data_IF_491233166169
#
_entry.id   IF_491233166169
#
_cell.length_a   1.000
_cell.length_b   1.000
_cell.length_c   1.000
_cell.angle_alpha   90.00
_cell.angle_beta   90.00
_cell.angle_gamma   90.00
#
_symmetry.space_group_name_H-M   'P 1'
#
loop_
_entity.id
_entity.type
_entity.pdbx_description
1 polymer ?
#
# COMPACT_ATOMS: atom_id res chain seq x y z
N UNK A 1 -39.83 16.66 -47.31
CA UNK A 1 -39.67 16.61 -45.94
C UNK A 1 -38.30 15.41 -45.77
N UNK A 2 -38.08 14.56 -46.70
CA UNK A 2 -37.13 13.68 -46.56
C UNK A 2 -35.95 14.61 -47.30
N UNK A 3 -35.64 15.65 -47.74
CA UNK A 3 -34.32 16.22 -47.91
C UNK A 3 -34.04 17.20 -47.47
N UNK A 4 -34.86 17.97 -46.51
CA UNK A 4 -34.69 18.72 -45.92
C UNK A 4 -33.96 18.01 -44.30
N UNK A 5 -34.08 16.93 -44.33
CA UNK A 5 -33.77 16.18 -43.12
C UNK A 5 -31.93 15.46 -43.24
N UNK A 6 -31.72 15.50 -44.64
CA UNK A 6 -30.38 14.95 -44.87
C UNK A 6 -29.23 16.10 -45.16
N UNK A 7 -29.78 17.18 -45.40
CA UNK A 7 -29.53 18.31 -45.16
C UNK A 7 -29.04 19.03 -43.92
N UNK A 8 -30.34 18.13 -42.81
CA UNK A 8 -29.55 18.92 -41.55
C UNK A 8 -28.14 17.91 -40.74
N UNK A 9 -28.59 16.29 -41.06
CA UNK A 9 -27.61 15.55 -40.82
C UNK A 9 -25.97 15.70 -41.48
N UNK A 10 -26.12 16.27 -42.81
CA UNK A 10 -24.87 16.69 -43.22
C UNK A 10 -24.12 17.87 -42.65
N UNK A 11 -24.79 18.76 -41.77
CA UNK A 11 -24.38 19.64 -41.13
C UNK A 11 -23.96 19.36 -39.75
N UNK A 12 -24.27 18.36 -39.02
CA UNK A 12 -23.98 17.69 -38.05
C UNK A 12 -22.67 17.45 -37.70
N UNK A 13 -22.54 16.58 -39.22
CA UNK A 13 -21.04 16.26 -39.30
C UNK A 13 -20.19 16.82 -39.66
N UNK A 14 -20.04 18.20 -39.72
CA UNK A 14 -18.90 19.43 -40.18
C UNK A 14 -18.45 20.24 -38.69
N UNK A 15 -19.10 19.68 -37.25
CA UNK A 15 -18.56 20.26 -36.24
C UNK A 15 -17.32 19.96 -35.60
N UNK A 16 -16.25 20.95 -35.80
CA UNK A 16 -15.10 20.72 -35.35
C UNK A 16 -14.42 19.70 -34.35
N UNK A 17 -13.96 19.07 -34.62
CA UNK A 17 -13.73 17.95 -33.06
C UNK A 17 -12.74 19.02 -32.48
N UNK A 18 -13.10 19.65 -31.52
CA UNK A 18 -12.09 20.22 -30.33
C UNK A 18 -11.64 19.54 -29.76
N UNK A 19 -10.20 19.20 -30.24
CA UNK A 19 -9.42 18.25 -28.94
C UNK A 19 -9.13 18.83 -28.05
N UNK A 20 -9.71 18.26 -26.99
CA UNK A 20 -9.29 18.56 -25.61
C UNK A 20 -7.69 18.57 -25.61
N UNK A 21 -6.94 19.16 -25.34
CA UNK A 21 -5.87 19.14 -25.03
C UNK A 21 -5.55 19.06 -23.76
N UNK A 22 -5.44 17.65 -23.44
CA UNK A 22 -5.03 16.95 -21.80
C UNK A 22 -4.04 18.14 -21.47
N UNK A 23 -4.22 19.31 -20.50
CA UNK A 23 -3.67 19.73 -19.91
C UNK A 23 -2.42 18.99 -19.23
N UNK A 24 -1.37 19.00 -18.91
CA UNK A 24 -0.14 18.34 -18.57
C UNK A 24 -0.44 19.08 -17.03
N UNK A 25 -0.89 18.01 -16.32
CA UNK A 25 -1.15 18.34 -14.79
C UNK A 25 0.48 18.65 -14.63
N UNK A 26 0.67 19.82 -14.11
CA UNK A 26 2.51 20.16 -14.16
C UNK A 26 2.48 20.20 -12.28
N UNK A 27 3.30 19.49 -12.02
CA UNK A 27 3.83 19.51 -11.03
C UNK A 27 3.74 21.25 -10.28
N UNK A 28 3.07 21.40 -9.73
CA UNK A 28 2.72 22.74 -9.11
C UNK A 28 3.63 23.00 -8.45
N UNK A 29 4.57 23.56 -7.75
CA UNK A 29 5.34 24.17 -6.67
C UNK A 29 4.55 25.38 -5.80
N UNK A 30 4.16 25.21 -4.76
CA UNK A 30 3.69 26.25 -4.35
C UNK A 30 5.09 27.53 -3.84
N UNK A 31 4.52 28.45 -4.34
CA UNK A 31 5.54 29.92 -3.92
C UNK A 31 6.12 30.00 -2.82
N UNK A 32 7.30 30.27 -1.94
CA UNK A 32 7.85 30.90 -1.20
C UNK A 32 7.77 29.46 -0.16
N UNK A 33 7.49 27.95 -0.51
CA UNK A 33 7.69 26.81 0.20
C UNK A 33 8.69 26.39 -0.33
N UNK A 34 9.32 25.14 0.56
CA UNK A 34 10.38 24.14 0.08
C UNK A 34 9.91 23.30 -1.00
N UNK A 35 10.86 23.21 -1.87
CA UNK A 35 10.13 22.29 -3.24
C UNK A 35 10.98 20.98 -3.55
N UNK A 36 11.81 20.84 -2.36
CA UNK A 36 12.58 19.43 -2.81
C UNK A 36 12.73 18.72 -0.92
N UNK A 37 12.98 17.51 -0.82
CA UNK A 37 14.02 17.15 0.13
C UNK A 37 15.04 15.81 -0.37
N UNK A 38 16.11 16.49 -0.60
CA UNK A 38 16.77 15.49 -1.05
C UNK A 38 16.57 15.68 -2.94
N UNK A 39 16.36 14.26 -3.32
CA UNK A 39 16.38 14.10 -4.92
C UNK A 39 14.75 13.78 -4.98
N UNK A 40 13.94 14.29 -3.80
CA UNK A 40 12.29 13.96 -4.00
C UNK A 40 12.15 15.69 -4.22
N UNK A 41 11.21 15.89 -5.08
CA UNK A 41 10.58 17.05 -5.76
C UNK A 41 9.12 16.95 -4.73
N UNK A 42 8.47 18.05 -4.47
CA UNK A 42 7.50 18.12 -3.60
C UNK A 42 6.35 18.90 -4.06
N UNK A 43 5.31 18.44 -5.03
CA UNK A 43 4.59 19.26 -5.39
C UNK A 43 3.25 19.53 -4.31
N UNK A 44 2.56 20.50 -4.80
CA UNK A 44 1.51 20.76 -4.37
C UNK A 44 -0.09 19.68 -4.72
N UNK A 45 -0.64 18.88 -4.00
CA UNK A 45 -1.06 19.82 -2.34
C UNK A 45 0.11 19.48 -1.29
N UNK A 46 1.40 18.29 -1.20
CA UNK A 46 2.28 18.39 -0.63
C UNK A 46 2.89 19.35 0.34
N UNK A 47 3.52 19.47 1.18
CA UNK A 47 4.49 20.51 1.35
C UNK A 47 4.68 20.59 2.88
N UNK A 48 5.90 21.27 3.00
CA UNK A 48 6.59 21.24 4.51
C UNK A 48 6.32 22.79 4.82
N UNK A 49 5.93 22.95 6.30
CA UNK A 49 5.72 23.89 6.74
C UNK A 49 4.26 24.43 6.73
N UNK A 50 4.30 25.67 8.07
CA UNK A 50 2.90 25.89 7.39
C UNK A 50 2.20 27.01 6.43
N UNK A 51 1.32 26.29 5.72
CA UNK A 51 0.78 27.17 4.98
C UNK A 51 1.43 26.51 3.22
N UNK A 52 2.14 25.27 3.42
CA UNK A 52 2.70 24.97 2.27
C UNK A 52 2.09 23.47 1.63
N UNK A 53 1.24 23.48 2.48
CA UNK A 53 0.66 21.90 2.24
C UNK A 53 -0.71 22.72 2.65
N UNK A 54 -1.82 21.53 1.47
CA UNK A 54 -3.17 21.72 1.55
C UNK A 54 -3.99 20.98 3.18
N UNK A 55 -4.27 21.85 3.88
CA UNK A 55 -4.74 21.55 4.75
C UNK A 55 -6.11 22.14 5.13
N UNK A 56 -7.27 21.24 5.36
CA UNK A 56 -8.77 21.72 5.62
C UNK A 56 -9.00 21.49 7.12
N UNK A 57 -8.09 21.63 8.10
CA UNK A 57 -8.19 21.79 9.23
C UNK A 57 -9.30 20.50 10.16
N UNK A 58 -9.12 19.11 9.15
CA UNK A 58 -8.82 17.97 9.48
C UNK A 58 -7.63 16.83 9.35
N UNK A 59 -6.88 17.80 8.92
CA UNK A 59 -5.69 16.66 8.46
C UNK A 59 -5.48 17.16 7.00
N UNK A 60 -3.60 16.84 7.05
CA UNK A 60 -2.79 17.53 5.76
C UNK A 60 -1.87 16.54 4.73
N UNK A 61 -1.62 16.99 3.67
CA UNK A 61 -0.55 16.28 3.05
C UNK A 61 1.12 17.21 3.70
N UNK A 62 0.99 17.20 4.85
CA UNK A 62 1.92 17.72 5.50
C UNK A 62 3.32 16.67 5.25
N UNK A 63 4.54 16.73 4.99
CA UNK A 63 5.48 16.69 5.12
C UNK A 63 6.64 17.38 6.29
N UNK A 64 7.49 16.34 6.58
CA UNK A 64 8.80 16.58 7.23
C UNK A 64 9.58 16.31 6.36
N UNK A 65 11.05 17.09 6.18
CA UNK A 65 12.37 17.15 5.20
C UNK A 65 13.76 16.74 7.10
N UNK A 66 14.27 15.78 6.68
CA UNK A 66 15.12 15.83 7.75
C UNK A 66 16.60 15.63 6.78
N UNK A 67 17.59 17.07 6.94
CA UNK A 67 18.54 17.31 6.44
C UNK A 67 19.72 16.74 7.20
N UNK A 68 19.86 16.40 8.63
CA UNK A 68 20.98 16.01 9.28
C UNK A 68 21.53 14.34 8.80
N UNK A 69 21.31 14.16 8.22
CA UNK A 69 21.92 13.00 7.09
C UNK A 69 22.60 12.98 6.03
N UNK A 70 23.41 12.34 5.70
CA UNK A 70 23.85 12.69 4.18
C UNK A 70 22.93 12.42 3.20
N UNK A 71 21.96 11.54 3.21
CA UNK A 71 20.60 11.83 2.09
C UNK A 71 19.45 12.39 3.25
N UNK A 72 19.83 13.52 2.65
CA UNK A 72 17.61 13.92 3.20
C UNK A 72 16.78 12.89 3.10
N UNK A 73 15.94 12.72 4.39
CA UNK A 73 14.94 12.05 4.24
C UNK A 73 13.70 13.20 4.68
N UNK A 74 12.84 12.28 3.62
CA UNK A 74 11.45 12.93 3.45
C UNK A 74 10.57 12.07 4.02
N UNK A 75 9.41 12.39 4.87
CA UNK A 75 8.59 11.51 5.91
C UNK A 75 7.00 12.28 5.97
N UNK A 76 6.09 11.54 5.84
CA UNK A 76 4.74 12.23 6.72
C UNK A 76 5.06 12.73 7.91
N UNK A 77 4.33 13.78 7.85
CA UNK A 77 4.49 14.48 9.51
C UNK A 77 3.73 13.76 10.33
N UNK A 78 4.52 13.89 11.85
CA UNK A 78 3.57 13.34 12.85
C UNK A 78 3.96 11.86 13.11
N UNK A 79 3.93 10.97 12.04
CA UNK A 79 4.38 9.21 12.05
C UNK A 79 5.53 9.01 11.16
N UNK A 80 6.61 9.88 11.10
CA UNK A 80 7.86 9.52 10.73
C UNK A 80 7.57 8.78 9.24
N UNK A 81 7.18 8.27 8.51
CA UNK A 81 6.68 7.43 7.38
C UNK A 81 7.38 7.80 6.03
N UNK A 82 8.32 6.89 5.96
CA UNK A 82 9.50 7.27 4.93
C UNK A 82 8.59 7.25 3.33
N UNK A 83 8.63 8.48 2.45
CA UNK A 83 8.41 8.17 1.35
C UNK A 83 9.80 8.70 0.46
N UNK A 84 9.22 8.07 -1.03
CA UNK A 84 10.34 7.81 -1.72
C UNK A 84 9.94 8.47 -2.66
N UNK A 85 8.76 8.90 -3.43
CA UNK A 85 7.88 9.47 -4.42
C UNK A 85 6.85 10.11 -4.50
N UNK A 86 6.63 11.02 -4.51
CA UNK A 86 5.29 11.79 -5.36
C UNK A 86 4.68 12.26 -6.05
N UNK A 87 3.51 11.78 -6.74
CA UNK A 87 2.97 11.69 -7.71
C UNK A 87 1.50 12.40 -8.31
N UNK A 88 1.28 13.46 -8.47
CA UNK A 88 0.25 14.34 -8.53
C UNK A 88 -0.86 13.36 -9.59
N UNK A 89 -0.32 13.28 -10.81
CA UNK A 89 -1.04 12.67 -11.75
C UNK A 89 -1.49 11.30 -11.14
N UNK A 90 -0.93 10.55 -10.78
CA UNK A 90 -1.20 9.25 -9.89
C UNK A 90 -2.30 9.21 -8.72
N UNK A 91 -2.19 10.50 -8.35
CA UNK A 91 -2.29 10.71 -6.69
C UNK A 91 -2.01 9.49 -5.86
N UNK A 92 -0.65 9.81 -6.07
CA UNK A 92 0.15 8.07 -5.01
C UNK A 92 1.38 9.16 -4.44
N UNK A 93 1.28 8.55 -3.39
CA UNK A 93 2.52 8.76 -2.58
C UNK A 93 3.15 7.38 -2.48
N UNK A 94 4.66 7.10 -2.64
CA UNK A 94 5.08 5.90 -2.33
C UNK A 94 5.93 5.62 -1.02
N UNK A 95 5.47 5.02 -0.15
CA UNK A 95 6.24 4.88 1.04
C UNK A 95 7.60 3.50 1.87
N UNK A 96 7.82 3.80 1.94
CA UNK A 96 9.10 1.86 2.97
C UNK A 96 8.41 1.70 4.08
N UNK A 97 7.60 0.14 4.25
CA UNK A 97 6.81 0.15 4.89
C UNK A 97 7.91 -0.96 5.60
N UNK A 98 7.94 -1.40 6.83
CA UNK A 98 8.72 -2.30 7.11
C UNK A 98 7.82 -3.84 7.47
N UNK A 99 8.21 -4.70 6.64
CA UNK A 99 8.10 -6.03 6.61
C UNK A 99 7.86 -6.67 8.23
N UNK A 100 6.53 -7.26 8.38
CA UNK A 100 6.66 -7.74 9.84
C UNK A 100 7.11 -9.21 9.61
N UNK A 101 7.94 -9.99 10.35
CA UNK A 101 9.00 -11.22 10.20
C UNK A 101 8.68 -11.62 12.15
N UNK A 102 8.39 -13.10 12.32
CA UNK A 102 8.72 -13.59 13.00
C UNK A 102 9.52 -15.47 12.67
N UNK A 103 10.23 -15.20 13.52
CA UNK A 103 11.00 -16.31 13.15
C UNK A 103 11.01 -17.71 14.35
N UNK A 104 11.22 -18.52 13.91
CA UNK A 104 10.86 -19.69 14.99
C UNK A 104 12.20 -20.99 14.82
N UNK A 105 12.64 -21.86 15.77
CA UNK A 105 13.37 -22.86 16.12
C UNK A 105 12.29 -23.94 15.86
N UNK A 106 13.12 -25.24 15.72
CA UNK A 106 12.26 -26.90 15.52
C UNK A 106 11.62 -26.98 16.64
N UNK A 107 11.38 -26.30 17.38
CA UNK A 107 10.48 -26.37 18.58
C UNK A 107 9.30 -25.41 18.30
N UNK A 108 9.14 -24.92 17.61
CA UNK A 108 8.39 -23.63 17.29
C UNK A 108 8.24 -22.64 18.21
N UNK A 109 9.50 -22.61 18.98
CA UNK A 109 9.65 -21.15 19.26
C UNK A 109 10.10 -19.91 19.00
N UNK A 110 9.79 -18.95 19.38
CA UNK A 110 10.31 -17.64 18.83
C UNK A 110 12.08 -17.18 18.73
N UNK A 111 12.55 -17.11 17.51
CA UNK A 111 13.66 -16.72 17.20
C UNK A 111 14.10 -15.31 17.07
N UNK A 112 13.28 -14.58 16.86
CA UNK A 112 13.69 -13.58 16.10
C UNK A 112 12.21 -12.92 15.88
N UNK A 113 11.89 -11.54 15.81
CA UNK A 113 10.27 -10.95 16.00
C UNK A 113 11.59 -9.19 15.44
N UNK A 114 10.50 -8.82 14.16
CA UNK A 114 10.62 -7.59 13.74
C UNK A 114 9.68 -6.90 13.28
N UNK A 115 9.47 -5.20 12.93
CA UNK A 115 8.68 -4.64 11.99
C UNK A 115 6.99 -5.00 12.78
N UNK A 116 6.72 -5.25 13.63
CA UNK A 116 5.28 -5.76 14.55
C UNK A 116 5.27 -4.19 15.40
N UNK A 117 4.90 -3.15 14.21
CA UNK A 117 4.71 -1.72 14.29
C UNK A 117 3.74 -1.12 13.82
N UNK A 118 2.22 -0.75 14.62
CA UNK A 118 1.47 0.15 13.99
C UNK A 118 1.79 1.22 12.37
N UNK A 119 1.32 1.23 11.61
CA UNK A 119 1.70 2.47 10.57
C UNK A 119 0.00 3.51 10.64
N UNK A 120 0.21 4.54 11.67
CA UNK A 120 -0.81 5.40 11.58
C UNK A 120 -0.84 6.72 10.57
N UNK A 121 -1.61 6.63 9.57
CA UNK A 121 -1.99 7.72 8.96
C UNK A 121 -3.29 8.13 9.31
N UNK A 122 -4.13 8.11 10.39
CA UNK A 122 -4.84 8.74 10.87
C UNK A 122 -4.68 10.33 11.01
N UNK A 123 -5.22 11.03 11.07
CA UNK A 123 -5.41 12.37 10.69
C UNK A 123 -4.80 13.21 9.62
N UNK A 124 -4.33 12.14 8.88
CA UNK A 124 -3.34 12.75 7.63
C UNK A 124 -4.79 12.54 6.71
N UNK A 125 -4.14 13.14 5.36
CA UNK A 125 -4.83 12.41 3.76
C UNK A 125 -4.75 11.45 3.22
N UNK A 126 -3.75 10.75 4.01
CA UNK A 126 -3.18 9.71 3.33
C UNK A 126 -3.66 8.38 3.62
N UNK A 127 -4.15 7.36 2.72
CA UNK A 127 -4.66 6.19 2.24
C UNK A 127 -4.09 4.91 1.95
N UNK A 128 -3.97 3.94 2.17
CA UNK A 128 -3.27 2.88 1.55
C UNK A 128 -3.75 2.26 0.41
N UNK A 129 -3.36 2.65 -0.90
CA UNK A 129 -4.07 2.68 -1.72
C UNK A 129 -4.32 1.07 -2.06
N UNK A 130 -5.39 0.97 -2.00
CA UNK A 130 -6.96 -0.64 -2.76
C UNK A 130 -6.32 -1.12 -3.83
N UNK A 131 -6.02 -0.07 -5.07
CA UNK A 131 -5.35 -0.51 -6.21
C UNK A 131 -4.01 -0.47 -6.42
N UNK A 132 -3.01 -0.33 -5.52
CA UNK A 132 -1.60 -0.75 -5.91
C UNK A 132 -1.29 -1.80 -4.62
N UNK A 133 -1.82 -1.46 -3.34
CA UNK A 133 -1.61 -2.63 -2.25
C UNK A 133 -1.71 -3.76 -2.28
N UNK A 134 -1.08 -4.66 -2.11
CA UNK A 134 -1.47 -6.17 -1.86
C UNK A 134 -1.52 -6.33 -0.01
N UNK A 135 -1.92 -7.08 0.82
CA UNK A 135 -1.48 -8.15 1.67
C UNK A 135 -0.67 -9.32 1.28
N UNK A 136 0.41 -8.89 1.96
CA UNK A 136 1.35 -10.09 1.16
C UNK A 136 1.44 -11.11 2.44
N UNK A 137 1.51 -12.07 2.67
CA UNK A 137 2.12 -13.23 3.93
C UNK A 137 2.83 -14.44 2.96
N UNK A 138 3.93 -14.63 3.94
CA UNK A 138 5.07 -15.87 3.10
C UNK A 138 5.60 -16.24 4.34
N UNK A 139 6.30 -17.64 4.03
CA UNK A 139 6.34 -18.60 4.97
C UNK A 139 4.66 -19.44 5.39
N UNK A 140 5.83 -20.59 6.01
CA UNK A 140 4.78 -21.45 6.81
C UNK A 140 4.92 -22.06 7.97
N UNK A 141 4.05 -22.35 8.55
CA UNK A 141 2.29 -21.97 8.80
C UNK A 141 2.19 -20.64 8.95
N UNK A 142 1.35 -19.39 7.89
CA UNK A 142 2.04 -18.40 8.28
C UNK A 142 -0.02 -17.78 7.97
N UNK A 143 -0.77 -17.52 8.85
CA UNK A 143 -2.04 -16.54 8.90
C UNK A 143 -1.31 -14.63 9.18
N UNK A 144 -1.34 -14.31 8.12
CA UNK A 144 -1.11 -13.04 7.99
C UNK A 144 -1.57 -12.04 8.27
N UNK A 145 -2.84 -11.05 9.07
CA UNK A 145 -3.24 -10.16 9.14
C UNK A 145 -3.42 -8.98 9.35
N UNK A 146 -3.66 -8.15 9.43
CA UNK A 146 -3.90 -6.85 10.02
C UNK A 146 -5.04 -6.19 10.65
N UNK A 147 -5.59 -5.33 11.40
CA UNK A 147 -6.00 -4.64 11.98
C UNK A 147 -6.25 -2.88 11.97
N UNK A 148 -7.21 -3.14 12.28
CA UNK A 148 -7.78 -0.79 12.09
C UNK A 148 -7.19 -0.93 13.54
N UNK A 149 -7.19 0.72 13.75
CA UNK A 149 -7.36 1.31 15.12
C UNK A 149 -8.33 0.75 16.46
N UNK A 150 -9.18 -0.01 16.19
CA UNK A 150 -9.89 -0.28 17.15
C UNK A 150 -9.77 -2.01 17.38
N UNK A 151 -8.66 -2.41 16.78
CA UNK A 151 -8.15 -4.03 16.96
C UNK A 151 -9.37 -4.68 16.28
N UNK A 152 -10.20 -4.03 15.18
CA UNK A 152 -10.79 -4.93 14.48
C UNK A 152 -10.35 -5.82 13.23
N UNK A 153 -10.03 -6.70 12.90
CA UNK A 153 -9.99 -7.76 11.77
C UNK A 153 -10.09 -6.69 10.52
N UNK A 154 -9.07 -6.77 9.94
CA UNK A 154 -9.21 -5.86 8.51
C UNK A 154 -9.41 -6.74 6.94
N UNK A 155 -8.19 -7.45 7.04
CA UNK A 155 -7.79 -8.09 5.84
C UNK A 155 -6.77 -9.26 6.15
N UNK A 156 -6.65 -10.26 5.85
CA UNK A 156 -5.71 -11.57 6.20
C UNK A 156 -5.75 -12.63 5.02
N UNK A 157 -4.60 -12.93 4.84
CA UNK A 157 -3.95 -14.40 4.03
C UNK A 157 -3.11 -15.62 4.42
N UNK A 158 -3.56 -16.57 4.03
CA UNK A 158 -3.46 -17.93 4.72
C UNK A 158 -2.21 -18.45 3.47
N UNK A 159 -1.00 -18.74 4.24
CA UNK A 159 0.33 -19.26 3.64
C UNK A 159 0.57 -20.68 4.37
N UNK A 160 0.33 -22.05 3.33
CA UNK A 160 0.29 -23.28 3.96
C UNK A 160 1.43 -23.90 3.22
N UNK A 161 2.32 -24.85 3.45
CA UNK A 161 3.35 -25.61 2.68
C UNK A 161 2.48 -26.82 2.24
N UNK A 162 2.69 -27.43 1.18
CA UNK A 162 2.10 -28.75 0.37
C UNK A 162 3.36 -29.50 0.36
N UNK A 163 3.39 -30.81 -0.48
CA UNK A 163 4.33 -31.43 -1.06
C UNK A 163 4.83 -30.70 -1.82
N UNK A 164 5.84 -30.54 -2.08
CA UNK A 164 6.91 -29.77 -3.32
C UNK A 164 6.13 -30.09 -4.53
N UNK A 165 5.39 -30.68 -4.85
CA UNK A 165 4.58 -31.18 -6.23
C UNK A 165 3.40 -30.02 -6.51
N UNK A 166 3.03 -29.42 -5.44
CA UNK A 166 2.18 -28.30 -5.78
C UNK A 166 2.94 -26.67 -5.97
N UNK A 167 4.22 -26.36 -5.92
CA UNK A 167 4.64 -25.66 -6.02
C UNK A 167 5.16 -25.14 -6.94
N UNK A 168 3.91 -23.77 -7.83
CA UNK A 168 4.22 -23.04 -8.74
C UNK A 168 4.85 -21.66 -8.44
N UNK A 169 6.37 -22.16 -8.73
CA UNK A 169 7.05 -20.84 -8.67
C UNK A 169 6.89 -19.68 -9.25
N UNK A 170 6.05 -18.67 -8.10
CA UNK A 170 5.70 -17.05 -8.90
C UNK A 170 4.52 -16.62 -8.63
N UNK A 171 3.24 -18.12 -7.67
CA UNK A 171 2.02 -18.02 -7.52
C UNK A 171 1.82 -18.24 -5.74
N UNK A 172 0.93 -16.52 -5.69
CA UNK A 172 0.97 -16.25 -4.65
C UNK A 172 -0.31 -16.82 -4.33
N UNK A 173 -0.73 -17.64 -4.26
CA UNK A 173 -2.00 -18.43 -3.89
C UNK A 173 -2.39 -18.98 -2.93
N UNK A 174 -1.83 -19.23 -1.75
CA UNK A 174 -1.53 -19.78 -0.67
C UNK A 174 -0.63 -20.73 0.06
N UNK A 175 -0.03 -21.10 -1.64
CA UNK A 175 0.85 -22.23 -1.50
C UNK A 175 2.37 -21.29 -1.01
N UNK A 176 3.26 -20.82 0.22
CA UNK A 176 4.22 -20.54 1.12
C UNK A 176 3.86 -19.37 0.53
N UNK A 177 3.04 -18.67 -0.59
CA UNK A 177 2.73 -17.11 -0.39
C UNK A 177 1.22 -17.25 -0.89
N UNK A 178 1.22 -16.35 0.04
CA UNK A 178 -0.20 -16.34 -0.07
C UNK A 178 -0.32 -13.88 -0.42
N UNK A 179 -1.19 -13.67 -1.24
CA UNK A 179 -1.48 -12.60 -1.48
C UNK A 179 -2.74 -12.39 -1.04
N UNK A 180 -3.35 -10.87 -0.99
CA UNK A 180 -4.83 -10.33 -0.33
C UNK A 180 -5.14 -8.80 -0.73
N UNK A 181 -6.34 -8.75 -1.41
CA UNK A 181 -6.84 -7.59 -1.68
C UNK A 181 -6.72 -6.63 -0.09
N UNK A 182 -6.59 -5.41 -0.07
CA UNK A 182 -6.85 -4.51 1.14
C UNK A 182 -8.26 -4.09 0.52
N UNK A 183 -9.33 -3.44 1.83
CA UNK A 183 -10.86 -2.88 1.43
C UNK A 183 -10.10 -1.27 1.44
N UNK A 184 -11.25 -0.29 0.49
CA UNK A 184 -10.65 1.04 0.47
C UNK A 184 -10.47 1.60 1.82
N UNK A 185 -10.16 3.06 1.86
CA UNK A 185 -10.37 3.41 2.80
C UNK A 185 -9.82 3.40 4.48
N UNK A 186 -8.56 2.97 4.30
CA UNK A 186 -7.71 2.16 5.20
C UNK A 186 -6.66 3.63 5.51
N UNK A 187 -6.84 4.03 6.73
CA UNK A 187 -5.64 4.94 7.11
C UNK A 187 -4.66 4.48 8.62
N UNK A 188 -4.92 3.09 9.16
CA UNK A 188 -4.37 2.32 9.99
C UNK A 188 -3.95 1.17 9.46
N UNK A 189 -2.90 0.49 9.72
CA UNK A 189 -2.29 -0.61 9.20
C UNK A 189 -1.28 -1.32 10.64
N UNK A 190 -1.76 -2.22 11.42
CA UNK A 190 -1.15 -2.86 12.42
C UNK A 190 -0.72 -4.77 12.16
N UNK A 191 -0.16 -5.16 11.62
CA UNK A 191 0.05 -6.41 10.87
C UNK A 191 0.58 -7.55 12.02
N UNK A 192 -0.22 -8.32 11.81
CA UNK A 192 0.35 -9.86 12.40
C UNK A 192 0.71 -11.08 12.16
N UNK A 193 1.36 -11.95 12.57
CA UNK A 193 1.88 -13.19 12.02
C UNK A 193 1.23 -14.40 13.39
N UNK A 194 0.36 -15.12 13.05
CA UNK A 194 -0.27 -15.93 13.14
C UNK A 194 0.41 -17.39 13.33
N UNK A 195 0.86 -17.89 13.64
CA UNK A 195 0.89 -19.43 13.45
C UNK A 195 -0.69 -20.21 13.88
N UNK A 196 -0.93 -21.45 12.96
CA UNK A 196 -1.50 -22.49 13.14
C UNK A 196 -0.81 -23.91 13.37
N UNK A 197 -0.86 -24.61 14.30
CA UNK A 197 -0.78 -25.87 14.56
C UNK A 197 -1.64 -26.65 14.15
N UNK A 198 -0.89 -28.28 13.75
CA UNK A 198 -1.78 -29.27 13.27
C UNK A 198 -2.65 -29.35 14.59
N UNK A 199 -3.65 -29.38 14.50
CA UNK A 199 -4.58 -30.37 15.53
C UNK A 199 -4.73 -31.37 14.65
N UNK A 200 -4.26 -32.33 15.03
CA UNK A 200 -4.94 -34.04 14.83
C UNK A 200 -6.09 -34.05 15.23
N UNK A 201 -7.45 -33.68 14.22
CA UNK A 201 -8.18 -34.39 14.21
C UNK A 201 -8.94 -35.13 13.22
N UNK A 202 -9.52 -36.13 14.38
CA UNK A 202 -9.75 -37.40 13.44
C UNK A 202 -10.83 -37.95 12.12
N UNK A 203 -10.92 -36.22 11.71
CA UNK A 203 -11.98 -36.03 10.36
C UNK A 203 -11.20 -35.15 9.70
N UNK A 204 -10.65 -35.49 8.44
CA UNK A 204 -9.91 -34.79 7.30
C UNK A 204 -9.00 -33.67 7.96
N UNK A 205 -8.44 -34.47 8.09
CA UNK A 205 -6.75 -33.38 8.34
C UNK A 205 -6.23 -33.05 6.98
N UNK A 206 -6.50 -31.57 6.33
CA UNK A 206 -5.58 -31.03 5.58
C UNK A 206 -4.00 -31.14 6.28
N UNK A 207 -3.43 -32.39 5.49
CA UNK A 207 -2.04 -32.31 5.50
C UNK A 207 -1.17 -31.41 4.63
N UNK A 208 -0.61 -30.66 5.89
CA UNK A 208 0.74 -29.09 5.25
C UNK A 208 1.79 -30.14 5.81
N UNK A 209 2.83 -29.80 4.55
CA UNK A 209 3.90 -29.96 5.04
C UNK A 209 4.96 -28.80 5.38
N UNK A 210 6.16 -28.98 5.56
CA UNK A 210 7.33 -28.06 6.29
C UNK A 210 6.72 -27.00 6.89
N UNK A 211 7.26 -26.60 7.78
CA UNK A 211 7.54 -25.44 8.35
C UNK A 211 8.65 -24.71 8.00
N UNK A 212 8.21 -22.73 7.63
CA UNK A 212 9.84 -22.31 7.15
C UNK A 212 10.26 -21.08 8.74
N UNK A 213 11.78 -21.25 8.74
CA UNK A 213 12.42 -20.71 9.72
C UNK A 213 11.45 -19.10 9.74
N UNK A 214 11.29 -18.60 8.70
CA UNK A 214 10.71 -17.27 9.17
C UNK A 214 9.39 -17.32 8.17
N UNK A 215 8.88 -16.16 8.95
CA UNK A 215 7.57 -15.93 8.29
C UNK A 215 7.33 -14.31 8.08
N UNK A 216 6.65 -13.84 7.00
CA UNK A 216 6.31 -12.57 6.98
C UNK A 216 4.79 -11.87 6.52
N UNK A 217 4.76 -10.61 6.69
CA UNK A 217 3.78 -10.04 6.52
C UNK A 217 3.86 -8.79 6.25
N UNK A 218 3.47 -8.28 5.08
CA UNK A 218 3.66 -6.83 4.71
C UNK A 218 2.65 -6.31 3.25
N UNK A 219 2.78 -5.09 3.21
CA UNK A 219 2.05 -4.34 1.57
C UNK A 219 3.13 -4.60 1.24
N UNK A 220 2.59 -4.70 -0.14
CA UNK A 220 3.45 -4.56 -1.45
C UNK A 220 2.79 -4.25 -2.66
N UNK A 221 3.14 -3.72 -3.37
CA UNK A 221 2.93 -3.25 -4.81
C UNK A 221 3.03 -4.26 -6.20
#
# INVERSE_FOLDING_TARGET
MATTLVMQLMLLLLLPVTRVSAQEQQQVVRPGCRDKCGNITIPYPFGIGDGCFRNDGRGGFELECNDSRSTPRLTVAGNGIRITSLSIIASEARALLRATRRCYDSKGRITGRSGDTSVPLIGSHYLFSQARNRLVALGCSNLGYFVDIAGYYVSGCMAVCGPQQFIELGSCTGVACCQSTIPPAIDYYEPYVLDFTKEQTNKGIVSYSNSTTCRYVFLAE
#
